data_IF_692142156754
#
_entry.id   IF_692142156754
#
_cell.length_a   1.000
_cell.length_b   1.000
_cell.length_c   1.000
_cell.angle_alpha   90.00
_cell.angle_beta   90.00
_cell.angle_gamma   90.00
#
_symmetry.space_group_name_H-M   'P 1'
#
loop_
_entity.id
_entity.type
_entity.pdbx_description
1 polymer ?
#
# COMPACT_ATOMS: atom_id res chain seq x y z
N UNK A 1 -1.79 4.36 -5.58
CA UNK A 1 -1.26 4.30 -6.67
C UNK A 1 -0.55 5.36 -6.72
N UNK A 2 -0.87 6.97 -6.45
CA UNK A 2 -0.19 7.89 -7.01
C UNK A 2 0.94 8.18 -5.64
N UNK A 3 1.22 7.94 -4.84
CA UNK A 3 2.10 7.82 -4.07
C UNK A 3 3.57 7.26 -4.12
N UNK A 4 3.68 6.58 -5.34
CA UNK A 4 5.17 6.35 -6.10
C UNK A 4 5.34 7.50 -7.27
N UNK A 5 6.23 7.51 -6.86
CA UNK A 5 6.87 8.55 -8.12
C UNK A 5 8.00 8.03 -8.84
N UNK A 6 7.91 6.65 -9.80
CA UNK A 6 9.06 6.36 -10.80
C UNK A 6 10.33 7.32 -11.11
N UNK A 7 9.73 8.64 -11.53
CA UNK A 7 10.24 9.40 -12.41
C UNK A 7 11.42 10.15 -11.26
N UNK A 8 10.96 10.77 -10.26
CA UNK A 8 11.69 10.53 -9.35
C UNK A 8 12.71 10.06 -8.35
N UNK A 9 12.56 8.49 -8.71
CA UNK A 9 12.66 7.22 -7.79
C UNK A 9 12.58 7.56 -5.96
N UNK A 10 11.19 8.18 -6.11
CA UNK A 10 10.39 8.45 -4.51
C UNK A 10 9.34 7.87 -3.96
N UNK A 11 8.73 7.84 -3.02
CA UNK A 11 7.67 7.32 -2.71
C UNK A 11 6.92 8.36 -1.34
N UNK A 12 6.07 8.40 -1.46
CA UNK A 12 5.38 9.49 -0.58
C UNK A 12 4.12 8.52 0.52
N UNK A 13 5.05 8.49 1.76
CA UNK A 13 3.96 8.36 2.55
C UNK A 13 3.38 9.47 3.48
N UNK A 14 2.05 9.30 3.30
CA UNK A 14 1.08 10.76 3.45
C UNK A 14 0.51 10.36 5.17
N UNK A 15 0.11 11.11 5.84
CA UNK A 15 -0.28 10.71 7.45
C UNK A 15 0.76 10.45 8.10
N UNK A 16 2.31 10.39 8.31
CA UNK A 16 2.88 9.22 8.80
C UNK A 16 2.85 10.23 10.47
N UNK A 17 3.46 9.14 11.15
CA UNK A 17 3.48 9.34 12.56
C UNK A 17 3.46 11.54 12.96
N UNK A 18 2.33 11.77 13.71
CA UNK A 18 2.69 13.33 13.77
C UNK A 18 1.90 14.09 13.09
N UNK A 19 0.92 13.26 11.90
CA UNK A 19 0.08 13.77 11.04
C UNK A 19 1.02 14.51 9.66
N UNK A 20 1.88 14.13 9.67
CA UNK A 20 3.22 14.94 8.75
C UNK A 20 3.32 13.72 7.48
N UNK A 21 3.40 14.61 6.28
CA UNK A 21 4.34 13.68 4.65
C UNK A 21 5.28 13.44 5.23
N UNK A 22 5.81 12.19 4.42
CA UNK A 22 7.41 11.94 4.66
C UNK A 22 7.91 11.95 2.79
N UNK A 23 8.78 11.63 2.66
CA UNK A 23 9.80 11.07 1.58
C UNK A 23 10.31 10.27 1.55
N UNK A 24 10.51 8.99 1.14
CA UNK A 24 11.90 8.05 1.03
C UNK A 24 11.68 7.13 -0.18
N UNK A 25 13.04 6.92 -0.20
CA UNK A 25 13.75 6.58 -1.70
C UNK A 25 13.49 5.27 -2.31
N UNK A 26 12.81 5.33 -3.54
CA UNK A 26 12.49 4.03 -3.76
C UNK A 26 13.69 3.62 -4.83
N UNK A 27 14.26 2.65 -4.68
CA UNK A 27 15.42 1.98 -5.19
C UNK A 27 14.75 1.34 -6.59
N UNK A 28 16.17 1.30 -7.20
CA UNK A 28 16.03 1.25 -8.43
C UNK A 28 15.57 -0.72 -9.01
N UNK A 29 16.68 -1.50 -7.79
CA UNK A 29 16.36 -3.20 -7.83
C UNK A 29 14.81 -3.71 -7.58
N UNK A 30 13.85 -2.88 -7.47
CA UNK A 30 12.50 -2.63 -6.79
C UNK A 30 11.82 -2.62 -7.97
N UNK A 31 11.98 -1.19 -8.88
CA UNK A 31 11.09 -0.59 -9.76
C UNK A 31 10.23 -1.67 -11.02
N UNK A 32 10.71 -2.84 -11.41
CA UNK A 32 10.17 -3.34 -12.00
C UNK A 32 9.42 -4.06 -11.98
N UNK A 33 9.54 -4.67 -10.64
CA UNK A 33 8.19 -5.94 -9.87
C UNK A 33 7.38 -5.02 -8.87
N UNK A 34 7.53 -3.53 -8.47
CA UNK A 34 6.83 -2.48 -8.16
C UNK A 34 5.63 -2.09 -9.57
N UNK A 35 6.20 -1.87 -10.65
CA UNK A 35 5.29 -1.71 -12.19
C UNK A 35 4.44 -2.70 -12.25
N UNK A 36 4.63 -3.90 -12.10
CA UNK A 36 3.97 -5.22 -12.65
C UNK A 36 2.83 -5.52 -11.36
N UNK A 37 3.50 -4.98 -9.83
CA UNK A 37 2.25 -4.81 -8.79
C UNK A 37 1.25 -4.10 -9.02
N UNK A 38 1.36 -2.61 -9.36
CA UNK A 38 0.49 -1.48 -10.27
C UNK A 38 -0.39 -2.07 -11.21
N UNK A 39 0.25 -2.67 -11.74
CA UNK A 39 -0.28 -2.83 -13.56
C UNK A 39 -1.45 -4.05 -12.83
N UNK A 40 -1.08 -5.11 -12.11
CA UNK A 40 -1.66 -5.88 -11.50
C UNK A 40 -2.88 -5.63 -10.74
N UNK A 41 -2.85 -4.47 -9.93
CA UNK A 41 -3.94 -3.43 -9.08
C UNK A 41 -4.86 -2.60 -9.64
N UNK A 42 -4.37 -2.50 -10.93
CA UNK A 42 -5.01 -1.48 -11.91
C UNK A 42 -5.92 -2.07 -12.78
N UNK A 43 -5.54 -3.62 -13.02
CA UNK A 43 -6.37 -4.70 -13.55
C UNK A 43 -7.03 -4.88 -12.81
N UNK A 44 -7.34 -5.43 -11.55
CA UNK A 44 -8.30 -5.78 -10.12
C UNK A 44 -9.13 -4.96 -10.28
N UNK A 45 -9.05 -3.21 -10.14
CA UNK A 45 -9.48 -2.28 -10.09
C UNK A 45 -10.50 -2.50 -11.16
N UNK A 46 -10.38 -2.32 -12.35
CA UNK A 46 -10.80 -2.31 -13.69
C UNK A 46 -12.42 -3.21 -14.38
N UNK A 47 -12.12 -4.28 -13.53
CA UNK A 47 -12.97 -5.47 -12.90
C UNK A 47 -13.94 -5.15 -11.97
N UNK A 48 -13.83 -4.67 -10.80
CA UNK A 48 -14.23 -4.22 -10.23
C UNK A 48 -15.06 -3.04 -10.29
N UNK A 49 -14.48 -2.13 -10.95
CA UNK A 49 -15.55 -1.43 -11.61
C UNK A 49 -16.52 -2.03 -12.52
N UNK A 50 -16.62 -2.68 -13.41
CA UNK A 50 -17.36 -3.33 -14.01
C UNK A 50 -18.65 -4.39 -13.13
N UNK A 51 -17.91 -4.71 -12.12
CA UNK A 51 -19.07 -5.22 -11.19
C UNK A 51 -19.62 -4.11 -10.68
N UNK A 52 -19.78 -3.11 -11.09
CA UNK A 52 -20.52 -1.65 -9.96
C UNK A 52 -19.77 -1.67 -9.42
N UNK A 53 -18.39 -1.72 -8.78
CA UNK A 53 -17.72 -1.37 -7.08
C UNK A 53 -16.18 -0.55 -7.79
N UNK A 54 -15.05 -1.02 -7.20
CA UNK A 54 -14.18 0.02 -7.48
C UNK A 54 -13.89 1.39 -6.80
N UNK A 55 -15.11 1.29 -5.86
CA UNK A 55 -15.04 2.49 -4.81
C UNK A 55 -13.39 2.55 -3.53
N UNK A 56 -13.04 3.37 -3.18
CA UNK A 56 -11.87 2.76 -2.04
C UNK A 56 -11.94 3.94 -1.25
N UNK A 57 -11.99 3.02 0.21
CA UNK A 57 -11.90 4.69 1.27
C UNK A 57 -10.92 5.64 0.86
N UNK A 58 -11.54 6.61 1.53
CA UNK A 58 -10.73 8.05 1.08
C UNK A 58 -11.71 8.89 2.55
N UNK A 59 -10.69 9.98 3.32
CA UNK A 59 -11.20 10.80 4.05
C UNK A 59 -12.58 11.94 3.31
N UNK A 60 -13.37 11.75 3.97
CA UNK A 60 -14.79 12.75 3.90
C UNK A 60 -14.44 14.06 3.21
N UNK A 61 -13.66 14.84 3.98
CA UNK A 61 -13.59 16.22 3.61
C UNK A 61 -12.71 15.91 1.73
N UNK A 62 -12.28 14.99 1.53
CA UNK A 62 -11.32 14.68 -0.04
C UNK A 62 -13.08 14.31 -0.94
N UNK A 63 -14.02 13.32 -0.30
CA UNK A 63 -14.90 13.38 -0.89
C UNK A 63 -15.86 14.50 -1.14
N UNK A 64 -15.93 15.04 -0.60
CA UNK A 64 -16.53 16.26 -0.83
C UNK A 64 -16.13 17.34 -1.84
N UNK A 65 -14.66 17.52 -1.89
CA UNK A 65 -14.33 18.14 -3.05
C UNK A 65 -13.35 17.83 -4.53
N UNK A 66 -13.59 16.07 -4.25
CA UNK A 66 -13.20 15.28 -5.82
C UNK A 66 -14.42 14.11 -5.57
N UNK A 67 -15.47 14.13 -5.72
CA UNK A 67 -16.02 13.29 -5.85
C UNK A 67 -16.15 11.87 -6.63
N UNK A 68 -15.32 11.78 -7.90
CA UNK A 68 -14.65 10.97 -8.20
C UNK A 68 -13.63 10.35 -7.94
N UNK A 69 -12.79 10.70 -7.27
CA UNK A 69 -11.18 10.30 -6.71
C UNK A 69 -11.40 8.63 -5.94
N UNK A 70 -12.16 8.31 -4.85
CA UNK A 70 -12.76 6.85 -4.96
C UNK A 70 -12.54 6.09 -5.93
N UNK A 71 -13.09 6.40 -6.98
CA UNK A 71 -13.07 5.28 -8.03
C UNK A 71 -11.66 5.35 -8.81
N UNK A 72 -11.30 6.39 -9.08
CA UNK A 72 -9.88 6.84 -9.95
C UNK A 72 -8.88 6.04 -9.34
N UNK A 73 -8.19 5.59 -10.53
CA UNK A 73 -6.86 4.27 -10.67
C UNK A 73 -5.79 4.92 -9.63
N UNK A 74 -5.58 6.12 -9.53
CA UNK A 74 -4.27 6.90 -8.75
C UNK A 74 -4.53 6.50 -7.03
N UNK A 75 -5.92 7.14 -6.84
CA UNK A 75 -6.12 6.18 -5.07
C UNK A 75 -6.28 4.82 -4.78
N UNK A 76 -6.39 3.74 -5.51
CA UNK A 76 -6.43 2.52 -5.34
C UNK A 76 -4.94 2.23 -4.66
N UNK A 77 -4.84 1.22 -3.71
CA UNK A 77 -4.10 0.55 -3.18
C UNK A 77 -3.16 -0.23 -3.89
N UNK A 78 -1.92 0.25 -3.90
CA UNK A 78 -0.62 -0.99 -4.03
C UNK A 78 -0.74 -2.37 -4.28
N UNK A 79 -1.33 -2.85 -3.19
CA UNK A 79 -1.09 -4.07 -2.14
C UNK A 79 -2.50 -4.05 -1.88
N UNK A 80 -3.63 -4.13 -3.09
CA UNK A 80 -4.92 -4.41 -2.85
C UNK A 80 -5.59 -5.93 -2.03
N UNK A 81 -6.35 -6.37 -1.35
CA UNK A 81 -6.30 -7.29 -0.73
C UNK A 81 -7.45 -8.21 -1.91
N UNK A 82 -7.16 -9.38 -1.67
CA UNK A 82 -7.60 -10.84 -2.56
C UNK A 82 -8.79 -10.39 -2.70
N UNK A 83 -10.20 -9.91 -1.38
CA UNK A 83 -11.25 -9.80 -1.34
C UNK A 83 -11.62 -8.95 -0.88
N UNK A 84 -13.11 -7.98 -1.66
CA UNK A 84 -13.72 -6.64 -1.86
C UNK A 84 -13.98 -7.29 -0.03
N UNK A 85 -14.67 -6.15 0.46
CA UNK A 85 -14.97 -6.50 2.18
C UNK A 85 -15.96 -4.65 2.19
N UNK A 86 -17.19 -5.11 3.28
CA UNK A 86 -17.87 -3.88 3.45
C UNK A 86 -16.97 -2.76 4.80
N UNK A 87 -16.78 -1.76 4.19
CA UNK A 87 -16.40 -1.00 4.99
C UNK A 87 -17.26 -0.58 6.21
N UNK A 88 -16.26 -0.87 7.21
CA UNK A 88 -17.52 -0.65 8.42
C UNK A 88 -17.98 0.71 8.93
N UNK A 89 -17.42 2.00 8.36
CA UNK A 89 -18.07 3.33 8.24
C UNK A 89 -18.90 3.82 7.33
N UNK A 90 -18.93 3.41 6.25
CA UNK A 90 -19.58 3.76 4.81
C UNK A 90 -20.65 3.08 4.29
N UNK A 91 -20.30 1.55 4.74
CA UNK A 91 -21.51 0.18 4.59
C UNK A 91 -21.30 -0.13 3.27
N UNK A 92 -20.28 0.34 2.37
CA UNK A 92 -19.99 0.05 1.11
C UNK A 92 -19.30 -0.84 0.87
N UNK A 93 -18.98 -1.57 -0.12
CA UNK A 93 -18.33 -2.56 -0.36
C UNK A 93 -16.97 -2.31 -1.21
N UNK A 94 -16.33 -2.09 -0.73
CA UNK A 94 -14.98 -1.45 -1.11
C UNK A 94 -13.86 -2.81 -1.45
N UNK A 95 -12.75 -2.24 -1.67
CA UNK A 95 -11.37 -2.99 -1.71
C UNK A 95 -10.52 -2.43 -0.91
N UNK A 96 -10.23 -3.10 0.39
CA UNK A 96 -8.95 -3.13 1.09
C UNK A 96 -7.22 -3.36 1.10
N UNK A 97 -6.44 -2.66 1.47
CA UNK A 97 -5.31 -2.88 1.35
C UNK A 97 -5.53 -4.34 2.25
N UNK A 98 -3.67 -5.35 1.65
CA UNK A 98 -3.97 -6.18 1.75
C UNK A 98 -3.67 -6.00 3.95
N UNK A 99 -4.07 -7.61 4.31
CA UNK A 99 -3.84 -7.18 6.12
C UNK A 99 -2.68 -7.60 6.28
N UNK A 100 -1.96 -6.22 7.47
CA UNK A 100 -0.46 -5.97 7.46
C UNK A 100 0.09 -7.60 8.53
N UNK A 101 -1.20 -8.07 8.97
CA UNK A 101 -0.76 -9.66 9.71
C UNK A 101 -0.15 -10.52 9.05
N UNK A 102 -0.53 -10.50 7.61
CA UNK A 102 -0.05 -11.77 6.12
C UNK A 102 1.32 -11.11 6.31
N UNK A 103 2.21 -9.98 6.25
CA UNK A 103 3.44 -9.74 6.00
C UNK A 103 4.36 -9.81 6.90
N UNK A 104 3.62 -9.58 8.34
CA UNK A 104 4.21 -10.07 9.62
C UNK A 104 4.73 -11.65 9.55
N UNK A 105 3.34 -12.36 9.65
CA UNK A 105 3.57 -13.75 9.62
C UNK A 105 4.67 -14.67 8.27
N UNK A 106 4.67 -13.44 6.98
CA UNK A 106 5.40 -13.95 5.86
C UNK A 106 6.93 -13.60 6.26
N UNK A 107 7.39 -12.67 7.00
CA UNK A 107 8.66 -12.39 7.35
C UNK A 107 8.77 -12.72 8.93
N UNK A 108 8.52 -13.24 9.46
CA UNK A 108 8.40 -14.65 10.74
C UNK A 108 8.90 -15.87 10.11
N UNK A 109 8.27 -16.24 8.96
CA UNK A 109 8.12 -17.24 8.24
C UNK A 109 9.85 -17.26 7.69
N UNK A 110 9.94 -16.04 7.15
CA UNK A 110 11.51 -16.12 6.04
C UNK A 110 12.47 -15.76 7.16
N UNK A 111 12.81 -14.91 8.32
CA UNK A 111 13.58 -15.46 9.11
C UNK A 111 13.52 -16.71 9.66
N UNK A 112 12.85 -17.70 9.76
CA UNK A 112 13.23 -19.17 10.64
C UNK A 112 13.86 -19.86 9.44
N UNK A 113 13.19 -19.67 8.12
CA UNK A 113 14.10 -20.05 7.02
C UNK A 113 15.52 -20.20 6.74
N UNK A 114 15.50 -18.77 6.93
CA UNK A 114 16.77 -17.85 7.21
C UNK A 114 17.57 -18.51 8.22
N UNK A 115 17.17 -19.01 8.94
CA UNK A 115 17.73 -19.69 10.39
C UNK A 115 18.53 -18.19 11.39
N UNK A 116 17.64 -17.39 11.03
CA UNK A 116 18.03 -16.10 12.05
C UNK A 116 17.27 -16.25 13.32
N UNK A 117 18.33 -16.25 14.22
CA UNK A 117 17.62 -16.87 15.71
C UNK A 117 17.50 -15.45 16.59
N UNK A 118 18.16 -14.42 15.95
CA UNK A 118 17.55 -12.81 17.11
C UNK A 118 16.51 -12.40 16.56
N UNK A 119 15.66 -11.80 17.68
CA UNK A 119 13.77 -11.61 17.64
C UNK A 119 14.33 -10.41 16.73
N UNK A 120 13.59 -10.54 15.28
CA UNK A 120 13.28 -9.62 14.35
C UNK A 120 12.09 -9.52 13.24
N UNK A 121 11.54 -8.76 12.91
CA UNK A 121 10.48 -8.58 12.54
C UNK A 121 10.51 -7.32 11.29
N UNK A 122 9.26 -6.72 10.52
CA UNK A 122 9.17 -5.43 9.79
C UNK A 122 9.84 -4.42 10.55
N UNK A 123 9.31 -4.08 12.01
CA UNK A 123 10.01 -2.96 12.89
C UNK A 123 11.29 -3.15 12.86
N UNK A 124 11.99 -4.19 12.30
CA UNK A 124 13.95 -3.86 12.27
C UNK A 124 14.53 -4.09 11.31
N UNK A 125 13.60 -4.30 10.27
CA UNK A 125 13.95 -3.31 8.96
C UNK A 125 14.20 -2.24 8.39
N UNK A 126 12.77 -1.60 9.32
CA UNK A 126 12.77 -0.25 9.23
C UNK A 126 14.05 0.26 10.15
N UNK A 127 14.48 0.31 11.20
CA UNK A 127 15.27 0.02 11.89
C UNK A 127 16.87 0.26 11.18
N UNK A 128 17.25 -0.90 10.83
CA UNK A 128 18.46 -1.31 9.83
C UNK A 128 18.71 -0.24 8.91
N UNK A 129 17.23 -0.03 7.72
CA UNK A 129 17.44 1.10 7.02
C UNK A 129 17.89 1.97 7.60
N UNK A 130 17.50 2.74 8.75
CA UNK A 130 17.80 3.98 9.18
C UNK A 130 19.10 4.16 9.83
N UNK A 131 19.82 2.77 10.16
CA UNK A 131 21.47 2.91 10.60
C UNK A 131 21.68 3.00 9.46
N UNK A 132 21.84 2.27 8.56
CA UNK A 132 22.36 2.56 7.23
C UNK A 132 22.89 3.21 6.53
N UNK A 133 21.92 4.20 6.53
CA UNK A 133 21.74 5.20 6.16
C UNK A 133 22.94 6.82 7.07
N UNK A 134 23.32 6.17 8.04
CA UNK A 134 23.93 7.22 8.73
C UNK A 134 25.54 6.96 8.33
#
# INVERSE_FOLDING_TARGET
VKDLDFGQGKIFVRNAKGGKDRTVNLPESIRSQLQKQIDAAVLLHKDDLKDGFGEVYIPEALVRKYRQAPKETAWQYVFPSKKRSKDPRSGKIMRHHVLESGLQKAVKRALAKAQIYKKAGCHTFRHTFATHLL
#
